data_IF_161903687290
#
_entry.id   IF_161903687290
#
_cell.length_a   1.000
_cell.length_b   1.000
_cell.length_c   1.000
_cell.angle_alpha   90.00
_cell.angle_beta   90.00
_cell.angle_gamma   90.00
#
_symmetry.space_group_name_H-M   'P 1'
#
loop_
_entity.id
_entity.type
_entity.pdbx_description
1 polymer ?
#
# COMPACT_ATOMS: atom_id res chain seq x y z
N UNK A 1 4.25 21.81 3.84
CA UNK A 1 4.89 20.70 2.87
C UNK A 1 3.87 19.61 3.55
N UNK A 2 2.61 19.76 2.54
CA UNK A 2 1.60 17.69 2.45
C UNK A 2 1.83 17.05 1.30
N UNK A 3 2.39 15.92 1.67
CA UNK A 3 2.50 14.99 0.45
C UNK A 3 1.34 13.75 0.54
N UNK A 4 0.72 13.25 -0.14
CA UNK A 4 -0.60 12.26 -0.23
C UNK A 4 0.25 11.66 -1.54
N UNK A 5 0.06 10.05 -0.81
CA UNK A 5 0.60 9.15 -2.03
C UNK A 5 -0.55 8.10 -1.93
N UNK A 6 -0.63 7.29 -2.90
CA UNK A 6 -1.56 6.57 -3.58
C UNK A 6 -1.36 5.07 -4.21
N UNK A 7 -1.68 4.15 -3.73
CA UNK A 7 -0.90 2.98 -3.55
C UNK A 7 -1.65 2.03 -2.65
N UNK A 8 -1.23 0.58 -3.21
CA UNK A 8 -1.67 -0.82 -2.55
C UNK A 8 -0.34 -0.97 -1.56
N UNK A 9 -0.84 -1.57 0.02
CA UNK A 9 -0.29 -1.68 0.72
C UNK A 9 -0.74 -3.37 1.02
N UNK A 10 0.43 -4.62 1.24
CA UNK A 10 -0.11 -5.81 1.20
C UNK A 10 0.50 -6.32 2.33
N UNK A 11 0.27 -7.53 2.84
CA UNK A 11 0.08 -8.48 3.72
C UNK A 11 1.87 -9.10 3.20
N UNK A 12 3.17 -8.71 4.13
CA UNK A 12 3.91 -9.54 3.68
C UNK A 12 4.29 -10.88 4.67
N UNK A 13 4.00 -11.98 3.85
CA UNK A 13 4.23 -12.57 5.00
C UNK A 13 5.52 -13.54 4.25
N UNK A 14 6.96 -13.60 5.49
CA UNK A 14 8.28 -13.66 5.25
C UNK A 14 8.67 -15.38 5.66
N UNK A 15 8.87 -16.07 4.84
CA UNK A 15 9.99 -17.42 6.25
C UNK A 15 10.73 -16.71 6.66
N UNK A 16 10.97 -16.93 8.18
CA UNK A 16 11.45 -16.89 8.85
C UNK A 16 13.00 -17.48 8.36
N UNK A 17 14.47 -16.05 9.20
CA UNK A 17 15.67 -16.76 8.48
C UNK A 17 15.97 -17.12 7.23
N UNK A 18 16.61 -18.03 6.95
CA UNK A 18 16.92 -18.10 5.43
C UNK A 18 16.09 -19.18 4.88
N UNK A 19 14.74 -20.34 5.58
CA UNK A 19 13.68 -21.05 5.15
C UNK A 19 13.54 -20.64 4.18
N UNK A 20 12.82 -21.26 2.95
CA UNK A 20 12.67 -21.65 1.84
C UNK A 20 10.53 -22.03 2.54
N UNK A 21 9.82 -21.05 1.67
CA UNK A 21 8.27 -21.30 2.02
C UNK A 21 7.64 -22.89 1.96
N UNK A 22 8.12 -23.85 1.34
CA UNK A 22 7.86 -24.72 1.47
C UNK A 22 8.81 -25.72 2.30
N UNK A 23 9.51 -24.86 3.21
CA UNK A 23 10.40 -25.76 4.53
C UNK A 23 9.20 -24.91 5.87
N UNK A 24 9.34 -23.96 6.34
CA UNK A 24 8.66 -22.94 7.50
C UNK A 24 7.39 -23.66 7.45
N UNK A 25 6.92 -23.26 8.50
CA UNK A 25 5.34 -23.86 9.64
C UNK A 25 5.06 -22.63 10.02
N UNK A 26 5.74 -21.62 9.90
CA UNK A 26 5.53 -20.34 10.17
C UNK A 26 5.97 -19.04 9.33
N UNK A 27 5.03 -18.02 9.53
CA UNK A 27 5.50 -16.80 8.86
C UNK A 27 6.18 -15.71 9.67
N UNK A 28 6.99 -14.95 9.54
CA UNK A 28 6.84 -13.30 9.89
C UNK A 28 6.26 -12.28 8.86
N UNK A 29 5.47 -11.42 9.93
CA UNK A 29 4.23 -10.20 9.44
C UNK A 29 4.33 -9.44 9.34
N UNK A 30 4.76 -8.70 8.60
CA UNK A 30 4.45 -7.06 7.96
C UNK A 30 3.65 -6.74 6.71
N UNK A 31 4.36 -5.10 6.53
CA UNK A 31 3.40 -4.87 5.37
C UNK A 31 4.42 -4.32 4.36
N UNK A 32 4.14 -3.69 3.40
CA UNK A 32 4.91 -3.89 2.45
C UNK A 32 3.98 -2.93 0.92
N UNK A 33 4.63 -1.68 0.85
CA UNK A 33 3.72 -1.04 -0.34
C UNK A 33 4.83 0.40 -1.07
N UNK A 34 5.42 -0.04 -1.96
CA UNK A 34 5.63 1.29 -2.57
C UNK A 34 5.42 2.43 -2.29
N UNK A 35 4.39 2.85 -2.13
CA UNK A 35 3.91 4.64 -1.81
C UNK A 35 3.83 4.54 -0.14
N UNK A 36 3.04 3.49 0.39
CA UNK A 36 3.53 3.20 2.04
C UNK A 36 4.80 3.75 2.43
N UNK A 37 5.45 2.98 1.68
CA UNK A 37 7.10 2.93 2.39
C UNK A 37 8.04 4.37 2.07
N UNK A 38 7.20 5.34 0.91
CA UNK A 38 7.30 6.72 0.59
C UNK A 38 6.50 7.58 1.84
N UNK A 39 5.70 6.91 2.24
CA UNK A 39 4.81 7.84 2.96
C UNK A 39 5.69 7.90 4.70
N UNK A 40 6.01 6.49 5.20
CA UNK A 40 6.83 6.47 6.05
C UNK A 40 7.79 6.81 6.32
N UNK A 41 8.68 7.10 4.91
CA UNK A 41 9.82 7.36 4.90
C UNK A 41 9.67 9.04 5.43
N UNK A 42 9.19 9.95 4.44
CA UNK A 42 8.77 10.99 4.64
C UNK A 42 8.33 11.96 6.16
N UNK A 43 7.20 10.85 6.70
CA UNK A 43 6.76 10.80 7.98
C UNK A 43 8.12 11.01 8.90
N UNK A 44 8.94 9.86 8.51
CA UNK A 44 10.09 10.69 9.75
C UNK A 44 10.89 11.78 9.15
N UNK A 45 11.15 11.76 8.43
CA UNK A 45 11.70 13.15 7.75
C UNK A 45 10.77 14.32 8.33
N UNK A 46 9.88 13.93 8.87
CA UNK A 46 9.04 15.54 9.62
C UNK A 46 8.09 15.81 8.27
N UNK A 47 7.78 15.31 7.70
CA UNK A 47 7.53 15.59 6.54
C UNK A 47 5.44 15.35 6.74
N UNK A 48 4.62 16.23 6.23
CA UNK A 48 3.06 15.66 6.82
C UNK A 48 3.13 14.60 5.23
N UNK A 49 2.51 13.08 6.05
CA UNK A 49 2.45 12.07 4.45
C UNK A 49 1.08 11.96 5.06
N UNK A 50 -0.03 12.16 4.17
CA UNK A 50 -1.16 11.37 4.05
C UNK A 50 -1.27 9.98 3.25
N UNK A 51 -1.57 9.01 3.39
CA UNK A 51 -1.51 7.64 2.67
C UNK A 51 -2.69 7.40 2.30
N UNK A 52 -3.77 7.22 0.95
CA UNK A 52 -4.65 7.02 0.20
C UNK A 52 -4.46 5.65 0.09
N UNK A 53 -5.01 4.35 0.71
CA UNK A 53 -5.22 2.97 0.36
C UNK A 53 -6.74 3.00 0.42
N UNK A 54 -7.30 1.40 0.34
CA UNK A 54 -8.10 0.53 0.49
C UNK A 54 -7.97 -0.79 0.80
N UNK A 55 -8.30 -0.70 1.93
CA UNK A 55 -8.02 -2.45 3.05
C UNK A 55 -9.60 -2.88 3.34
N UNK A 56 -9.33 -3.96 3.19
CA UNK A 56 -11.01 -4.56 3.73
C UNK A 56 -10.73 -4.58 5.37
N UNK A 57 -12.24 -4.64 5.93
CA UNK A 57 -12.96 -4.46 7.31
C UNK A 57 -12.33 -5.92 8.44
N UNK A 58 -11.49 -6.56 8.37
CA UNK A 58 -11.16 -7.13 9.27
C UNK A 58 -9.06 -6.85 10.12
N UNK A 59 -9.43 -7.70 10.91
CA UNK A 59 -8.33 -7.62 12.22
C UNK A 59 -6.84 -7.36 11.49
N UNK A 60 -6.38 -7.89 10.48
CA UNK A 60 -5.04 -7.65 10.02
C UNK A 60 -5.20 -6.29 9.25
N UNK A 61 -6.02 -6.33 8.68
CA UNK A 61 -6.20 -4.91 8.39
C UNK A 61 -6.32 -3.32 9.16
N UNK A 62 -6.55 -3.77 10.19
CA UNK A 62 -6.48 -2.72 11.42
C UNK A 62 -4.82 -2.99 12.30
N UNK A 63 -4.53 -4.39 12.07
CA UNK A 63 -2.99 -4.16 12.53
C UNK A 63 -2.37 -3.30 11.52
N UNK A 64 -2.15 -3.10 10.07
CA UNK A 64 -1.35 -2.32 9.12
C UNK A 64 -2.01 -1.17 9.45
N UNK A 65 -3.00 -0.75 9.44
CA UNK A 65 -3.82 1.08 9.65
C UNK A 65 -2.55 1.31 11.00
N UNK A 66 -2.63 0.76 12.16
CA UNK A 66 -1.52 0.74 13.52
C UNK A 66 -0.45 0.78 13.09
N UNK A 67 -0.29 0.20 12.51
CA UNK A 67 1.59 0.24 12.24
C UNK A 67 1.68 1.17 11.45
N UNK A 68 0.87 1.54 10.41
CA UNK A 68 1.14 3.47 9.71
C UNK A 68 1.06 4.47 10.37
N UNK A 69 0.25 4.57 11.72
CA UNK A 69 -0.27 5.57 12.33
C UNK A 69 0.71 5.44 13.74
N UNK A 70 1.54 4.50 13.67
CA UNK A 70 2.98 3.94 14.59
C UNK A 70 3.98 5.14 14.12
N UNK A 71 4.35 5.10 12.66
CA UNK A 71 5.16 6.08 12.10
C UNK A 71 4.47 7.39 11.65
N UNK A 72 3.59 7.47 12.08
CA UNK A 72 3.11 9.15 12.23
C UNK A 72 2.18 9.29 10.53
N UNK A 73 2.08 8.53 9.84
CA UNK A 73 1.76 8.12 8.57
C UNK A 73 -0.14 8.79 8.92
N UNK A 74 -0.30 9.97 8.18
CA UNK A 74 -2.31 10.37 8.22
C UNK A 74 -2.72 9.35 7.71
N UNK A 75 -3.39 8.38 7.82
CA UNK A 75 -4.54 7.09 7.30
C UNK A 75 -5.93 7.44 7.55
N UNK A 76 -6.69 8.74 7.97
CA UNK A 76 -7.69 9.20 8.02
C UNK A 76 -8.66 9.03 6.93
N UNK A 77 -8.44 8.95 5.91
CA UNK A 77 -8.66 8.36 4.99
C UNK A 77 -8.42 7.44 4.01
N UNK A 78 -8.26 6.31 4.96
CA UNK A 78 -8.22 5.08 3.93
C UNK A 78 -9.62 4.21 4.20
N UNK A 79 -9.74 4.12 2.68
CA UNK A 79 -10.89 3.31 2.77
C UNK A 79 -11.06 2.11 2.67
N UNK A 80 -12.20 1.86 3.97
CA UNK A 80 -12.68 0.55 4.07
C UNK A 80 -13.55 -0.35 3.79
N UNK A 81 -13.22 -1.70 2.67
CA UNK A 81 -14.10 -2.30 1.85
C UNK A 81 -12.78 -3.41 1.32
N UNK A 82 -14.09 -3.74 0.18
CA UNK A 82 -13.73 -5.13 -0.62
C UNK A 82 -13.63 -6.37 0.19
N UNK A 83 -12.51 -7.56 -0.43
CA UNK A 83 -12.70 -9.02 0.41
C UNK A 83 -11.38 -8.96 1.06
N UNK A 84 -10.10 -8.46 0.72
CA UNK A 84 -8.97 -9.17 0.91
C UNK A 84 -7.87 -8.30 1.01
N UNK A 85 -6.65 -8.37 1.61
CA UNK A 85 -5.60 -7.62 1.40
C UNK A 85 -5.28 -8.64 0.52
N UNK A 86 -4.21 -7.67 -0.54
CA UNK A 86 -3.27 -8.36 -1.42
C UNK A 86 -1.97 -9.34 -0.04
N UNK A 87 -1.25 -10.10 -1.17
CA UNK A 87 -0.43 -10.55 0.11
C UNK A 87 0.77 -11.07 -0.57
N UNK A 88 1.81 -11.24 -0.29
CA UNK A 88 3.07 -11.18 -1.16
C UNK A 88 3.85 -11.88 -0.34
N UNK A 89 4.35 -12.68 -0.67
CA UNK A 89 5.10 -14.11 0.57
C UNK A 89 6.65 -13.95 -0.28
N UNK A 90 7.72 -13.68 1.03
CA UNK A 90 9.42 -13.27 0.43
C UNK A 90 9.89 -14.83 1.38
N UNK A 91 10.59 -15.06 0.12
CA UNK A 91 12.02 -15.75 0.54
C UNK A 91 13.42 -14.67 0.73
N UNK A 92 13.74 -15.06 1.74
CA UNK A 92 15.54 -14.55 1.77
C UNK A 92 16.42 -15.21 1.47
N UNK A 93 17.16 -14.88 0.26
CA UNK A 93 17.99 -15.03 -0.40
C UNK A 93 19.29 -15.16 1.11
N UNK A 94 20.13 -16.40 1.32
CA UNK A 94 21.39 -16.41 1.42
C UNK A 94 22.13 -16.86 0.41
N UNK A 95 23.67 -16.53 0.76
CA UNK A 95 25.06 -16.59 0.15
C UNK A 95 24.61 -16.71 -1.33
N UNK A 96 24.53 -17.43 -1.96
CA UNK A 96 24.65 -17.47 -3.82
C UNK A 96 23.05 -17.65 -4.09
N UNK A 97 21.67 -17.31 -3.37
CA UNK A 97 20.93 -17.63 -3.68
C UNK A 97 19.96 -16.47 -3.71
N UNK A 98 19.11 -16.02 -4.03
CA UNK A 98 18.58 -14.93 -4.37
C UNK A 98 17.35 -15.23 -3.59
N UNK A 99 16.99 -14.20 -3.12
CA UNK A 99 15.31 -13.63 -2.53
C UNK A 99 14.33 -13.97 -4.09
N UNK A 100 13.46 -14.78 -3.33
CA UNK A 100 12.02 -14.73 -4.42
C UNK A 100 10.98 -14.13 -3.26
N UNK A 101 10.12 -13.37 -4.40
CA UNK A 101 9.22 -12.85 -3.60
C UNK A 101 8.14 -13.53 -4.60
N UNK A 102 6.52 -14.00 -4.48
CA UNK A 102 5.80 -14.12 -5.25
C UNK A 102 4.11 -13.37 -4.53
N UNK A 103 3.93 -13.24 -5.62
CA UNK A 103 2.48 -11.69 -5.65
C UNK A 103 0.86 -12.54 -5.21
N UNK A 104 0.03 -12.80 -4.53
CA UNK A 104 -1.05 -13.00 -4.58
C UNK A 104 -1.85 -11.30 -4.07
N UNK A 105 -2.47 -11.16 -5.12
CA UNK A 105 -2.95 -9.48 -5.03
C UNK A 105 -3.98 -9.10 -6.15
N UNK A 106 -4.23 -10.53 -7.00
CA UNK A 106 -5.86 -10.37 -7.68
C UNK A 106 -6.93 -10.19 -6.95
N UNK A 107 -7.79 -9.67 -7.38
CA UNK A 107 -9.03 -8.98 -6.67
C UNK A 107 -8.64 -8.06 -5.02
N UNK A 108 -7.62 -7.94 -4.96
CA UNK A 108 -8.10 -7.53 -3.64
C UNK A 108 -8.21 -6.30 -3.02
N UNK A 109 -8.10 -5.90 -2.18
CA UNK A 109 -10.03 -4.47 -1.56
C UNK A 109 -8.78 -3.19 -2.34
N UNK A 110 -7.54 -3.21 -2.58
CA UNK A 110 -7.04 -1.95 -3.15
C UNK A 110 -7.35 -2.40 -5.08
N UNK A 111 -6.64 -3.58 -5.35
CA UNK A 111 -6.98 -3.38 -6.81
C UNK A 111 -8.37 -3.32 -7.50
N UNK A 112 -9.82 -3.34 -6.86
CA UNK A 112 -10.90 -3.35 -6.73
C UNK A 112 -12.03 -2.22 -6.25
N UNK A 113 -10.93 -1.15 -6.23
CA UNK A 113 -11.20 0.66 -5.56
C UNK A 113 -11.84 0.69 -7.11
N UNK A 114 -13.48 1.56 -6.07
CA UNK A 114 -14.07 2.34 -7.20
C UNK A 114 -13.90 3.21 -7.86
N UNK A 115 -14.05 4.05 -9.39
CA UNK A 115 -13.60 5.07 -9.32
C UNK A 115 -14.22 6.36 -8.19
N UNK A 116 -15.08 6.27 -7.84
CA UNK A 116 -15.69 7.36 -7.03
C UNK A 116 -15.48 7.17 -5.63
N UNK A 117 -15.09 6.14 -5.32
CA UNK A 117 -14.42 5.92 -3.63
C UNK A 117 -13.77 7.04 -3.08
N UNK A 118 -12.87 7.80 -3.72
CA UNK A 118 -12.06 8.55 -3.62
C UNK A 118 -12.21 10.21 -3.66
N UNK A 119 -13.13 10.86 -3.12
CA UNK A 119 -13.09 12.00 -3.17
C UNK A 119 -11.55 12.84 -3.14
N UNK A 120 -10.82 13.12 -4.52
CA UNK A 120 -9.84 13.55 -5.03
C UNK A 120 -9.81 15.06 -4.95
N UNK A 121 -11.18 15.61 -4.96
CA UNK A 121 -10.97 17.42 -4.95
C UNK A 121 -10.07 17.74 -3.49
N UNK A 122 -11.58 17.19 -2.17
CA UNK A 122 -11.11 17.01 -1.03
C UNK A 122 -9.24 16.70 -0.46
N UNK A 123 -9.25 15.33 -1.04
CA UNK A 123 -7.90 15.06 -1.03
C UNK A 123 -6.86 15.55 -1.15
N UNK A 124 -6.59 16.46 -2.75
CA UNK A 124 -5.66 16.89 -2.90
C UNK A 124 -5.65 18.43 -2.76
N UNK A 125 -6.77 19.09 -2.14
CA UNK A 125 -7.14 20.77 -1.91
C UNK A 125 -6.20 21.47 -1.44
N UNK A 126 -4.84 20.75 -0.31
CA UNK A 126 -4.35 21.13 0.76
C UNK A 126 -2.76 20.44 -0.06
N UNK A 127 -2.55 19.69 -0.77
CA UNK A 127 -1.45 18.43 -1.03
C UNK A 127 -0.49 19.34 -1.75
N UNK A 128 0.71 19.51 -1.12
CA UNK A 128 1.48 20.28 -2.35
C UNK A 128 2.56 19.43 -2.95
N UNK A 129 2.58 18.44 -3.27
CA UNK A 129 2.72 16.90 -3.72
C UNK A 129 1.90 15.55 -3.59
N UNK A 130 1.49 15.45 -4.86
CA UNK A 130 1.36 13.94 -5.24
C UNK A 130 1.92 13.01 -5.70
N UNK A 131 2.10 11.74 -5.44
CA UNK A 131 3.05 10.33 -5.40
C UNK A 131 1.97 8.94 -5.76
N UNK A 132 2.45 8.44 -6.54
CA UNK A 132 1.87 7.18 -6.67
C UNK A 132 3.18 6.56 -8.02
N UNK A 133 3.26 5.44 -7.97
CA UNK A 133 4.31 4.23 -8.42
C UNK A 133 3.30 3.95 -9.95
N UNK A 134 4.02 3.43 -10.68
CA UNK A 134 3.48 2.68 -12.17
C UNK A 134 3.11 1.14 -11.91
N UNK A 135 3.54 0.91 -11.00
CA UNK A 135 2.52 -0.19 -10.37
C UNK A 135 1.25 -0.09 -10.27
N UNK A 136 0.35 1.07 -9.56
CA UNK A 136 -1.16 1.73 -9.18
C UNK A 136 -1.85 1.32 -10.16
N UNK A 137 -1.43 1.91 -11.48
CA UNK A 137 -2.47 1.84 -12.36
C UNK A 137 -2.65 0.91 -13.03
N UNK A 138 -1.40 0.01 -13.29
CA UNK A 138 -0.97 -1.18 -13.94
C UNK A 138 -2.15 -2.46 -13.09
N UNK A 139 -2.46 -2.23 -11.84
CA UNK A 139 -3.40 -3.65 -11.48
C UNK A 139 -4.13 -3.69 -11.84
N UNK A 140 -5.27 -2.35 -12.36
CA UNK A 140 -7.07 -3.06 -12.50
C UNK A 140 -6.91 -1.56 -13.61
N UNK A 141 -8.03 -1.56 -14.41
CA UNK A 141 -8.85 -0.38 -15.12
C UNK A 141 -9.18 0.64 -14.30
N UNK A 142 -10.07 0.05 -12.88
CA UNK A 142 -10.37 1.21 -11.83
C UNK A 142 -9.84 1.72 -10.94
N UNK A 143 -8.50 1.29 -10.45
CA UNK A 143 -6.73 1.78 -10.46
C UNK A 143 -6.02 2.69 -11.29
N UNK A 144 -6.47 2.34 -12.31
CA UNK A 144 -6.05 3.39 -13.60
C UNK A 144 -6.81 4.26 -13.58
N UNK A 145 -7.88 4.64 -13.66
CA UNK A 145 -9.18 5.66 -13.69
C UNK A 145 -9.04 6.16 -12.63
N UNK A 146 -8.61 5.86 -11.47
CA UNK A 146 -8.47 6.53 -10.14
C UNK A 146 -7.64 7.30 -10.39
N UNK A 147 -5.87 6.94 -10.54
CA UNK A 147 -4.48 7.50 -10.97
C UNK A 147 -5.03 8.97 -11.53
N UNK A 148 -5.61 8.60 -13.09
CA UNK A 148 -5.68 9.31 -14.22
C UNK A 148 -6.41 10.93 -13.75
N UNK A 149 -7.88 10.31 -13.17
CA UNK A 149 -8.82 11.28 -12.31
C UNK A 149 -7.77 12.16 -11.35
N UNK A 150 -7.22 11.50 -10.62
CA UNK A 150 -6.69 12.34 -9.41
C UNK A 150 -5.36 13.46 -10.47
N UNK A 151 -4.52 12.66 -11.18
CA UNK A 151 -3.84 13.53 -11.80
C UNK A 151 -3.99 14.82 -12.54
N UNK A 152 -5.16 14.55 -13.21
CA UNK A 152 -6.23 15.57 -13.79
C UNK A 152 -6.60 16.63 -12.78
N UNK A 153 -7.05 16.28 -11.79
CA UNK A 153 -7.51 17.45 -10.57
C UNK A 153 -6.48 18.40 -10.49
N UNK A 154 -5.02 17.33 -9.92
CA UNK A 154 -3.48 18.10 -9.29
C UNK A 154 -3.51 18.72 -10.84
N UNK A 155 -3.21 18.86 -11.68
CA UNK A 155 -2.45 19.76 -12.27
C UNK A 155 -3.64 20.59 -12.94
N UNK A 156 -4.91 20.95 -12.78
CA UNK A 156 -6.04 21.77 -12.89
C UNK A 156 -5.65 23.15 -12.09
#
# INVERSE_FOLDING_TARGET
>A
MKVVTFGEIMLRLGAPDYLRLNQCNQFDISFAGAEANVAVSLANYGVKAEYITRLPKHPIADKCISELLSYRVDVSRVIRGGKRIGILYLETGSNMRSSCVYYDREDSSFATIGEHEIDWEEVLKEADWFHWTGITPALSESTYKACLRACLLYTS
#
